data_IF_819857138380
#
_entry.id   IF_819857138380
#
_cell.length_a   1.000
_cell.length_b   1.000
_cell.length_c   1.000
_cell.angle_alpha   90.00
_cell.angle_beta   90.00
_cell.angle_gamma   90.00
#
_symmetry.space_group_name_H-M   'P 1'
#
loop_
_entity.id
_entity.type
_entity.pdbx_description
1 polymer ?
#
# COMPACT_ATOMS: atom_id res chain seq x y z
N UNK A 1 9.90 30.23 3.79
CA UNK A 1 9.46 28.52 2.91
C UNK A 1 9.62 28.89 1.47
N UNK A 2 10.69 27.95 0.98
CA UNK A 2 10.74 27.63 -0.82
C UNK A 2 10.35 27.12 -0.74
N UNK A 3 10.19 26.50 -2.40
CA UNK A 3 9.17 25.11 -2.93
C UNK A 3 9.58 23.98 -2.01
N UNK A 4 10.70 23.78 -1.54
CA UNK A 4 11.31 22.30 -0.56
C UNK A 4 11.22 22.34 0.17
N UNK A 5 10.89 23.55 0.68
CA UNK A 5 10.27 23.35 2.07
C UNK A 5 8.55 22.71 1.81
N UNK A 6 7.94 23.25 0.96
CA UNK A 6 6.90 22.58 0.74
C UNK A 6 6.55 21.32 0.70
N UNK A 7 7.31 20.84 -0.53
CA UNK A 7 7.37 19.09 -0.98
C UNK A 7 7.88 18.75 -0.07
N UNK A 8 9.06 18.58 1.12
CA UNK A 8 9.44 18.22 2.12
C UNK A 8 8.11 18.21 3.02
N UNK A 9 7.56 19.31 3.50
CA UNK A 9 6.57 19.04 3.93
C UNK A 9 5.31 18.17 3.88
N UNK A 10 5.01 17.89 2.78
CA UNK A 10 4.06 17.05 1.69
C UNK A 10 4.82 15.32 2.16
N UNK A 11 5.92 15.58 1.75
CA UNK A 11 6.37 13.87 2.31
C UNK A 11 6.46 13.44 3.66
N UNK A 12 6.48 14.35 4.70
CA UNK A 12 6.52 14.28 6.14
C UNK A 12 5.15 14.27 5.93
N UNK A 13 4.43 14.67 5.94
CA UNK A 13 2.79 14.59 6.27
C UNK A 13 2.08 12.86 5.68
N UNK A 14 2.66 12.82 4.33
CA UNK A 14 2.41 11.36 4.35
C UNK A 14 3.09 10.49 4.83
N UNK A 15 3.76 10.51 5.17
CA UNK A 15 4.21 9.28 6.30
C UNK A 15 3.69 9.40 7.29
N UNK A 16 3.98 10.05 8.25
CA UNK A 16 2.57 10.92 9.51
C UNK A 16 1.31 9.99 9.14
N UNK A 17 0.84 10.28 7.98
CA UNK A 17 -0.67 9.75 7.75
C UNK A 17 -0.51 8.18 7.34
N UNK A 18 0.67 7.98 7.22
CA UNK A 18 0.29 6.23 7.05
C UNK A 18 0.95 5.43 8.04
N UNK A 19 1.68 6.22 9.25
CA UNK A 19 1.72 5.69 10.50
C UNK A 19 0.52 6.12 11.30
N UNK A 20 0.38 6.88 11.67
CA UNK A 20 -1.38 6.88 11.92
C UNK A 20 -2.40 6.41 11.49
N UNK A 21 -2.52 5.49 10.56
CA UNK A 21 -3.58 4.27 9.93
C UNK A 21 -3.10 3.22 10.52
N UNK A 22 -1.75 2.68 10.53
CA UNK A 22 -1.04 1.90 10.71
C UNK A 22 -1.21 1.02 12.13
N UNK A 23 -1.67 2.66 13.04
CA UNK A 23 -1.77 2.49 14.79
C UNK A 23 -3.17 2.48 14.87
N UNK A 24 -4.16 3.07 14.02
CA UNK A 24 -5.69 3.11 14.37
C UNK A 24 -6.09 1.76 14.39
N UNK A 25 -5.51 1.25 13.11
CA UNK A 25 -5.88 -0.47 12.83
C UNK A 25 -5.49 -1.02 13.81
N UNK A 26 -4.06 -0.84 14.75
CA UNK A 26 -3.64 -1.77 15.43
C UNK A 26 -2.69 -2.71 14.74
N UNK A 27 -1.96 -2.15 13.35
CA UNK A 27 -1.08 -3.24 12.63
C UNK A 27 0.59 -3.33 13.66
N UNK A 28 1.12 -4.50 13.32
CA UNK A 28 2.13 -4.90 14.03
C UNK A 28 3.59 -3.45 13.29
N UNK A 29 4.11 -3.52 14.76
CA UNK A 29 4.70 -1.92 14.39
C UNK A 29 6.04 -3.05 14.78
N UNK A 30 6.94 -2.05 14.86
CA UNK A 30 8.28 -2.84 15.55
C UNK A 30 9.62 -3.05 14.06
N UNK A 31 10.30 -3.93 14.66
CA UNK A 31 11.24 -4.29 13.70
C UNK A 31 10.68 -5.54 12.91
N UNK A 32 11.07 -5.51 11.81
CA UNK A 32 10.00 -6.69 10.96
C UNK A 32 10.20 -8.25 11.51
N UNK A 33 11.13 -8.67 12.87
CA UNK A 33 10.83 -9.73 12.84
C UNK A 33 9.06 -10.06 14.13
N UNK A 34 9.08 -8.91 14.54
CA UNK A 34 7.97 -8.35 15.59
C UNK A 34 7.00 -8.50 14.80
N UNK A 35 6.89 -7.39 13.66
CA UNK A 35 5.70 -7.46 12.31
C UNK A 35 5.25 -8.64 12.04
N UNK A 36 6.59 -9.61 11.92
CA UNK A 36 6.22 -10.80 11.04
C UNK A 36 5.26 -11.85 12.51
N UNK A 37 5.78 -11.48 13.52
CA UNK A 37 5.38 -12.22 14.98
C UNK A 37 3.54 -11.79 14.63
N UNK A 38 3.61 -10.46 14.43
CA UNK A 38 2.19 -9.80 14.80
C UNK A 38 1.67 -10.38 13.64
N UNK A 39 1.52 -10.03 12.04
CA UNK A 39 0.95 -10.46 11.20
C UNK A 39 0.63 -12.30 11.56
N UNK A 40 0.98 -13.33 11.96
CA UNK A 40 1.25 -14.63 12.38
C UNK A 40 -0.05 -14.88 13.08
N UNK A 41 -0.35 -13.78 13.89
CA UNK A 41 -1.54 -13.62 15.02
C UNK A 41 -2.76 -12.71 14.03
N UNK A 42 -2.87 -12.09 13.21
CA UNK A 42 -3.65 -11.39 12.64
C UNK A 42 -4.66 -12.15 11.77
N UNK A 43 -6.25 -11.83 11.90
CA UNK A 43 -6.90 -12.67 11.39
C UNK A 43 -7.14 -12.16 9.91
N UNK A 44 -7.78 -13.36 9.13
CA UNK A 44 -7.32 -13.10 7.74
C UNK A 44 -8.78 -11.45 7.52
N UNK A 45 -9.70 -11.78 8.00
CA UNK A 45 -10.79 -10.37 8.64
C UNK A 45 -9.97 -8.93 8.73
N UNK A 46 -9.41 -8.78 9.34
CA UNK A 46 -8.63 -7.74 9.90
C UNK A 46 -6.98 -7.33 8.59
N UNK A 47 -7.04 -8.23 7.76
CA UNK A 47 -6.07 -7.95 6.90
C UNK A 47 -7.02 -7.16 5.44
N UNK A 48 -8.48 -7.87 5.23
CA UNK A 48 -9.38 -7.34 4.78
C UNK A 48 -9.46 -5.90 4.98
N UNK A 49 -10.36 -5.58 6.37
CA UNK A 49 -10.25 -4.49 6.82
C UNK A 49 -9.71 -3.64 6.53
N UNK A 50 -8.41 -3.98 6.55
CA UNK A 50 -7.30 -3.03 6.42
C UNK A 50 -6.65 -2.71 5.21
N UNK A 51 -6.92 -3.62 4.10
CA UNK A 51 -6.80 -3.53 2.66
C UNK A 51 -7.70 -2.38 2.31
N UNK A 52 -8.36 -2.39 2.71
CA UNK A 52 -9.93 -1.80 2.40
C UNK A 52 -9.99 -0.76 2.72
N UNK A 53 -9.58 0.03 3.81
CA UNK A 53 -9.55 1.00 4.64
C UNK A 53 -7.72 2.13 3.55
N UNK A 54 -6.57 0.51 3.71
CA UNK A 54 -5.49 1.55 2.94
C UNK A 54 -5.82 2.36 1.31
N UNK A 55 -6.90 1.25 0.83
CA UNK A 55 -7.37 1.39 -0.34
C UNK A 55 -8.08 3.03 -0.48
N UNK A 56 -9.12 3.30 0.79
CA UNK A 56 -9.66 4.32 0.38
C UNK A 56 -8.86 5.42 1.09
N UNK A 57 -7.91 5.16 1.48
CA UNK A 57 -7.24 6.05 2.01
C UNK A 57 -6.22 6.62 0.75
N UNK A 58 -5.44 5.30 -0.08
CA UNK A 58 -5.44 6.35 -1.35
C UNK A 58 -5.89 6.80 -2.69
N UNK A 59 -7.61 6.71 -2.40
CA UNK A 59 -8.54 7.02 -3.59
C UNK A 59 -9.21 7.66 -3.05
N UNK A 60 -9.94 7.69 -2.35
CA UNK A 60 -11.06 8.49 -1.71
C UNK A 60 -10.87 9.40 -0.65
N UNK A 61 -9.46 9.93 0.15
CA UNK A 61 -9.21 10.99 0.52
C UNK A 61 -8.49 11.69 -0.08
N UNK A 62 -8.61 13.26 0.72
CA UNK A 62 -8.14 14.38 -0.97
C UNK A 62 -6.53 14.17 -0.70
N UNK A 63 -5.82 14.12 0.43
CA UNK A 63 -4.48 14.15 0.44
C UNK A 63 -3.53 13.50 -0.21
N UNK A 64 -4.05 12.00 0.28
CA UNK A 64 -3.09 11.27 -0.19
C UNK A 64 -3.06 10.37 -1.50
N UNK A 65 -4.40 10.93 -2.15
CA UNK A 65 -4.87 10.27 -3.56
C UNK A 65 -4.30 11.75 -4.26
N UNK A 66 -4.13 12.66 -3.90
CA UNK A 66 -3.89 13.85 -4.95
C UNK A 66 -1.82 13.97 -4.58
N UNK A 67 -1.68 13.09 -3.57
CA UNK A 67 -0.29 12.99 -3.10
C UNK A 67 0.35 11.51 -5.00
N UNK A 68 -0.84 10.79 -5.09
CA UNK A 68 -0.27 9.58 -5.35
C UNK A 68 -0.08 9.64 -6.99
N UNK A 69 -1.51 10.95 -7.09
CA UNK A 69 -1.22 11.02 -8.45
C UNK A 69 -0.53 11.96 -9.10
N UNK A 70 -0.08 13.34 -8.03
CA UNK A 70 1.22 13.93 -7.77
C UNK A 70 2.47 12.92 -8.44
N UNK A 71 3.04 11.79 -7.48
CA UNK A 71 3.97 10.71 -7.64
C UNK A 71 3.68 10.24 -9.08
N UNK A 72 2.48 9.89 -9.53
CA UNK A 72 2.44 9.05 -10.80
C UNK A 72 2.57 10.47 -12.31
N UNK A 73 2.25 11.24 -11.87
CA UNK A 73 2.84 12.15 -13.06
C UNK A 73 4.20 13.06 -13.35
N UNK A 74 5.11 13.10 -12.28
CA UNK A 74 6.16 13.48 -11.67
C UNK A 74 7.25 12.95 -12.37
N UNK A 75 7.14 11.05 -11.98
CA UNK A 75 7.96 10.03 -11.88
C UNK A 75 8.99 10.18 -13.31
N UNK A 76 8.55 10.38 -14.31
CA UNK A 76 9.09 10.87 -15.41
C UNK A 76 9.92 11.90 -15.60
N UNK A 77 10.09 12.85 -14.80
CA UNK A 77 10.67 14.41 -14.73
C UNK A 77 11.48 14.13 -14.23
N UNK A 78 12.00 13.92 -13.37
CA UNK A 78 13.72 13.27 -12.39
C UNK A 78 13.37 12.13 -11.61
N UNK A 79 15.21 11.85 -10.98
CA UNK A 79 15.13 10.92 -10.63
C UNK A 79 14.46 10.87 -9.08
N UNK A 80 14.36 12.04 -8.45
CA UNK A 80 13.93 11.93 -6.97
C UNK A 80 12.40 12.04 -6.84
N UNK A 81 12.04 12.24 -7.90
CA UNK A 81 10.13 11.81 -8.03
C UNK A 81 10.17 9.83 -8.76
N UNK A 82 11.01 9.40 -9.12
CA UNK A 82 10.91 8.23 -9.84
C UNK A 82 10.89 7.30 -8.60
N UNK A 83 12.27 7.89 -8.01
CA UNK A 83 12.47 7.19 -6.29
C UNK A 83 11.31 7.20 -5.36
N UNK A 84 10.57 8.30 -5.27
CA UNK A 84 9.39 8.43 -4.17
C UNK A 84 8.28 7.58 -4.90
N UNK A 85 8.13 7.81 -6.14
CA UNK A 85 6.92 6.70 -6.95
C UNK A 85 7.30 5.41 -6.29
N UNK A 86 8.48 5.11 -6.99
CA UNK A 86 9.04 3.43 -6.53
C UNK A 86 8.90 3.20 -4.81
N UNK A 87 9.34 4.21 -4.09
CA UNK A 87 8.82 3.79 -2.58
C UNK A 87 7.91 3.62 -2.24
N UNK A 88 7.24 4.48 -2.56
CA UNK A 88 5.44 4.61 -2.09
C UNK A 88 4.61 3.83 -2.93
N UNK A 89 4.66 3.58 -3.92
CA UNK A 89 3.68 2.66 -4.87
C UNK A 89 3.86 1.30 -5.20
N UNK A 90 5.25 1.30 -5.25
CA UNK A 90 5.69 -0.13 -6.32
C UNK A 90 6.72 -0.54 -5.27
N UNK A 91 8.17 -0.44 -5.81
CA UNK A 91 8.94 -1.48 -5.02
C UNK A 91 8.60 -0.96 -3.31
N UNK A 92 8.60 -0.54 -2.45
CA UNK A 92 8.79 0.13 -1.64
C UNK A 92 7.49 -1.20 -0.75
N UNK A 93 5.97 -0.92 -1.33
CA UNK A 93 5.20 -1.90 -1.15
C UNK A 93 5.59 -3.40 -1.63
N UNK A 94 6.37 -4.02 -2.56
CA UNK A 94 6.33 -5.03 -3.04
C UNK A 94 7.51 -6.28 -2.01
N UNK A 95 8.78 -5.11 -1.76
CA UNK A 95 9.57 -5.43 -1.20
C UNK A 95 9.43 -5.67 0.68
N UNK A 96 8.74 -4.81 1.23
CA UNK A 96 7.72 -4.70 2.53
C UNK A 96 7.02 -6.72 2.43
N UNK A 97 6.28 -6.71 1.59
CA UNK A 97 5.39 -7.46 1.34
C UNK A 97 6.16 -9.13 1.12
N UNK A 98 7.22 -8.90 0.46
CA UNK A 98 8.17 -10.23 -0.06
C UNK A 98 8.89 -10.79 1.09
N UNK A 99 9.46 -8.92 2.22
CA UNK A 99 10.16 -9.78 3.23
C UNK A 99 8.91 -10.26 4.46
N UNK A 100 7.64 -9.61 4.76
CA UNK A 100 6.34 -10.57 5.34
C UNK A 100 5.94 -11.63 4.94
N UNK A 101 5.86 -11.93 3.55
CA UNK A 101 5.51 -13.43 3.09
C UNK A 101 6.32 -14.51 3.41
N UNK A 102 7.84 -14.10 3.26
CA UNK A 102 9.00 -14.66 3.73
C UNK A 102 8.77 -15.39 4.82
N UNK A 103 8.89 -14.33 5.46
CA UNK A 103 8.54 -14.48 7.26
C UNK A 103 7.77 -15.21 7.88
N UNK A 104 5.71 -15.31 7.29
CA UNK A 104 4.90 -16.13 7.28
C UNK A 104 5.27 -17.80 6.87
N UNK A 105 5.32 -17.43 6.18
CA UNK A 105 4.95 -18.98 5.14
C UNK A 105 6.64 -19.88 4.95
N UNK A 106 7.36 -19.20 5.81
CA UNK A 106 8.63 -19.98 5.98
C UNK A 106 9.66 -20.11 4.06
N UNK A 107 8.93 -19.42 3.00
CA UNK A 107 9.13 -19.81 1.85
C UNK A 107 9.79 -18.42 0.60
N UNK A 108 11.07 -18.53 1.21
CA UNK A 108 11.90 -17.46 0.62
C UNK A 108 11.34 -17.23 -0.88
N UNK A 109 12.01 -18.30 -1.93
CA UNK A 109 11.47 -18.25 -3.37
C UNK A 109 10.32 -18.28 -3.66
N UNK A 110 9.31 -18.43 -2.94
CA UNK A 110 8.06 -17.77 -3.56
C UNK A 110 7.39 -16.18 -2.94
N UNK A 111 8.13 -15.55 -1.96
CA UNK A 111 7.72 -14.78 -1.14
C UNK A 111 7.60 -13.53 -2.30
N UNK A 112 8.42 -13.36 -2.99
CA UNK A 112 8.32 -11.43 -4.16
C UNK A 112 6.98 -12.45 -5.09
N UNK A 113 6.50 -13.33 -5.56
CA UNK A 113 5.83 -14.07 -6.70
C UNK A 113 4.19 -13.44 -5.23
N UNK A 114 4.23 -14.01 -4.40
CA UNK A 114 3.35 -13.39 -3.52
C UNK A 114 2.55 -12.14 -3.14
N UNK A 115 4.09 -11.52 -3.19
CA UNK A 115 3.86 -10.11 -2.96
C UNK A 115 3.04 -9.13 -4.12
N UNK A 116 3.93 -9.72 -5.40
CA UNK A 116 3.61 -9.36 -6.68
C UNK A 116 1.25 -9.81 -6.94
N UNK A 117 1.82 -11.03 -6.29
CA UNK A 117 -0.18 -11.70 -6.42
C UNK A 117 -1.10 -10.98 -5.64
N UNK A 118 -0.66 -10.61 -4.43
CA UNK A 118 -1.28 -9.52 -3.21
C UNK A 118 -1.56 -8.39 -3.81
N UNK A 119 -0.45 -7.76 -4.37
CA UNK A 119 -0.03 -6.21 -4.68
C UNK A 119 -0.69 -5.47 -5.66
N UNK A 120 -0.17 -6.34 -6.88
CA UNK A 120 -0.36 -5.67 -8.09
C UNK A 120 -1.75 -5.65 -8.49
N UNK A 121 -2.88 -6.60 -7.88
CA UNK A 121 -4.46 -6.15 -8.78
C UNK A 121 -4.65 -4.72 -7.69
N UNK A 122 -4.22 -4.52 -6.43
CA UNK A 122 -4.40 -3.41 -5.61
C UNK A 122 -4.07 -2.11 -6.24
N UNK A 123 -2.57 -2.31 -6.51
CA UNK A 123 -2.20 -1.26 -7.87
C UNK A 123 -2.92 -0.57 -8.34
N UNK A 124 -3.25 -1.49 -9.96
CA UNK A 124 -3.95 -2.00 -10.73
C UNK A 124 -4.96 -1.30 -10.41
N UNK A 125 -5.91 -1.43 -9.57
CA UNK A 125 -7.37 -0.89 -9.00
C UNK A 125 -6.95 0.41 -8.49
N UNK A 126 -5.71 1.19 -8.18
CA UNK A 126 -5.66 2.87 -8.32
C UNK A 126 -5.71 3.51 -9.30
N UNK A 127 -5.50 3.23 -10.11
CA UNK A 127 -5.42 3.59 -11.66
C UNK A 127 -6.57 3.31 -12.30
N UNK A 128 -7.80 2.50 -12.03
CA UNK A 128 -9.10 2.10 -12.40
C UNK A 128 -9.87 3.00 -11.57
N UNK A 129 -9.52 3.65 -10.23
CA UNK A 129 -10.13 4.45 -9.51
C UNK A 129 -10.23 5.83 -10.11
N UNK A 130 -9.25 6.37 -10.62
CA UNK A 130 -9.13 7.35 -11.08
C UNK A 130 -10.19 8.05 -11.85
N UNK A 131 -10.43 6.73 -13.18
CA UNK A 131 -11.22 6.92 -14.29
C UNK A 131 -12.22 6.28 -14.12
N UNK A 132 -12.94 5.99 -12.86
CA UNK A 132 -14.10 4.69 -12.51
C UNK A 132 -15.35 5.66 -12.84
N UNK A 133 -16.38 4.50 -13.79
CA UNK A 133 -17.46 4.49 -13.58
C UNK A 133 -18.61 4.58 -12.59
N UNK A 134 -19.51 5.34 -12.59
CA UNK A 134 -20.41 4.74 -11.68
C UNK A 134 -21.00 3.57 -11.28
N UNK A 135 -20.91 2.42 -12.46
CA UNK A 135 -21.22 1.01 -12.27
C UNK A 135 -19.75 0.08 -11.74
N UNK A 136 -19.31 0.83 -11.40
CA UNK A 136 -17.47 0.11 -11.44
C UNK A 136 -17.48 -0.32 -9.69
N UNK A 137 -17.93 -0.99 -9.21
CA UNK A 137 -17.60 -1.51 -8.19
C UNK A 137 -16.00 -1.90 -7.34
N UNK A 138 -15.43 -1.82 -7.53
CA UNK A 138 -13.85 -0.93 -6.89
C UNK A 138 -13.64 -1.75 -5.55
N UNK A 139 -14.68 -1.37 -5.06
CA UNK A 139 -14.81 -1.90 -3.34
C UNK A 139 -15.06 -3.71 -3.52
N UNK A 140 -15.80 -3.90 -3.67
CA UNK A 140 -15.99 -5.13 -4.04
C UNK A 140 -15.31 -6.41 -4.94
N UNK A 141 -14.44 -5.42 -6.04
CA UNK A 141 -13.21 -6.00 -6.67
C UNK A 141 -12.11 -6.54 -5.83
N UNK A 142 -12.16 -5.61 -4.98
CA UNK A 142 -10.95 -5.62 -3.87
C UNK A 142 -11.24 -6.85 -2.67
N UNK A 143 -12.52 -6.55 -2.00
CA UNK A 143 -12.97 -7.70 -1.47
C UNK A 143 -12.84 -9.14 -1.80
N UNK A 144 -13.27 -9.08 -2.91
CA UNK A 144 -13.26 -10.43 -3.34
C UNK A 144 -11.72 -10.82 -4.13
N UNK A 145 -10.67 -9.96 -4.51
CA UNK A 145 -9.50 -10.40 -4.46
C UNK A 145 -8.49 -10.68 -2.90
N UNK A 146 -8.55 -9.99 -2.03
CA UNK A 146 -8.85 -10.51 -0.97
C UNK A 146 -8.86 -11.99 -0.35
N UNK A 147 -10.13 -12.06 -0.52
CA UNK A 147 -10.57 -13.68 -0.22
C UNK A 147 -10.45 -14.44 -1.23
N UNK A 148 -9.79 -14.23 -2.02
CA UNK A 148 -9.12 -15.57 -3.16
C UNK A 148 -7.83 -15.99 -3.01
N UNK A 149 -6.98 -14.72 -2.55
CA UNK A 149 -5.88 -14.40 -2.02
C UNK A 149 -5.57 -15.94 -0.91
N UNK A 150 -6.61 -15.29 0.24
CA UNK A 150 -6.75 -16.00 1.55
C UNK A 150 -6.88 -17.50 1.63
N UNK A 151 -7.33 -18.15 0.28
CA UNK A 151 -7.41 -19.44 0.26
C UNK A 151 -6.40 -20.24 -0.81
N UNK A 152 -5.43 -19.49 -1.08
CA UNK A 152 -4.10 -20.19 -1.26
C UNK A 152 -3.74 -20.82 -0.46
#
# INVERSE_FOLDING_TARGET
>A
KNKRDIFDSIINRMDELDYERAREYNMPEGNMDEIIKGYRKISIDKIRIYTEVQFKHWTEEEFPSLFRRMLTLEQYRNQEMADLYQKYLVSGPIDYMTYLFAGITGKKEEAKQLAIEFYGPIFLMYSLYDNKREEDDLAAMLKQHVDRFSKK
#
